data_IF_573530366437
#
_entry.id   IF_573530366437
#
_cell.length_a   1.000
_cell.length_b   1.000
_cell.length_c   1.000
_cell.angle_alpha   90.00
_cell.angle_beta   90.00
_cell.angle_gamma   90.00
#
_symmetry.space_group_name_H-M   'P 1'
#
loop_
_entity.id
_entity.type
_entity.pdbx_description
1 polymer ?
#
# COMPACT_ATOMS: atom_id res chain seq x y z
N UNK A 1 -2.50 -43.79 -28.30
CA UNK A 1 -2.26 -43.09 -27.11
C UNK A 1 -3.06 -41.70 -26.60
N UNK A 2 -4.46 -41.76 -26.09
CA UNK A 2 -4.86 -42.60 -25.63
C UNK A 2 -4.51 -41.92 -24.00
N UNK A 3 -5.22 -41.23 -23.32
CA UNK A 3 -5.73 -40.65 -22.23
C UNK A 3 -6.82 -39.65 -22.22
N UNK A 4 -7.94 -39.99 -22.35
CA UNK A 4 -8.92 -40.52 -21.70
C UNK A 4 -9.13 -39.86 -19.81
N UNK A 5 -10.04 -39.22 -19.74
CA UNK A 5 -10.82 -38.56 -18.60
C UNK A 5 -12.40 -37.99 -18.70
N UNK A 6 -13.11 -39.20 -19.55
CA UNK A 6 -14.62 -39.04 -19.19
C UNK A 6 -15.00 -38.79 -17.97
N UNK A 7 -16.06 -37.78 -17.47
CA UNK A 7 -17.24 -38.18 -16.57
C UNK A 7 -16.75 -37.54 -15.33
N UNK A 8 -17.91 -36.28 -15.37
CA UNK A 8 -18.05 -35.26 -13.91
C UNK A 8 -19.31 -34.88 -14.50
N UNK A 9 -20.61 -35.91 -14.24
CA UNK A 9 -21.75 -34.97 -14.57
C UNK A 9 -22.22 -34.26 -12.83
N UNK A 10 -22.19 -32.69 -12.98
CA UNK A 10 -22.53 -31.83 -12.31
C UNK A 10 -23.96 -31.75 -11.77
N UNK A 11 -24.81 -32.52 -11.32
CA UNK A 11 -26.38 -32.46 -10.42
C UNK A 11 -25.86 -31.53 -9.82
N UNK A 12 -27.30 -30.71 -10.10
CA UNK A 12 -27.69 -29.67 -9.05
C UNK A 12 -26.97 -29.50 -7.77
N UNK A 13 -25.98 -29.40 -7.17
CA UNK A 13 -25.61 -28.92 -5.93
C UNK A 13 -26.50 -27.57 -5.33
N UNK A 14 -27.50 -27.91 -4.67
CA UNK A 14 -28.09 -26.98 -4.22
C UNK A 14 -27.82 -26.11 -3.03
N UNK A 15 -27.30 -24.80 -3.89
CA UNK A 15 -26.75 -23.79 -3.22
C UNK A 15 -26.98 -23.72 -1.78
N UNK A 16 -28.42 -23.21 -1.56
CA UNK A 16 -28.54 -23.64 0.22
C UNK A 16 -28.23 -24.03 0.77
N UNK A 17 -27.96 -25.05 0.69
CA UNK A 17 -27.62 -26.19 1.90
C UNK A 17 -25.87 -25.98 2.01
N UNK A 18 -24.76 -25.55 0.83
CA UNK A 18 -23.90 -25.39 1.49
C UNK A 18 -23.38 -24.34 2.14
N UNK A 19 -24.37 -22.86 1.80
CA UNK A 19 -24.38 -21.58 2.49
C UNK A 19 -24.70 -22.25 3.87
N UNK A 20 -25.68 -23.24 4.08
CA UNK A 20 -25.92 -23.62 5.58
C UNK A 20 -25.26 -23.88 6.34
N UNK A 21 -24.06 -25.03 5.61
CA UNK A 21 -23.22 -25.49 6.44
C UNK A 21 -22.32 -25.25 6.59
N UNK A 22 -21.62 -24.36 5.88
CA UNK A 22 -20.19 -23.00 5.94
C UNK A 22 -20.57 -22.18 7.05
N UNK A 23 -21.75 -21.64 7.00
CA UNK A 23 -21.95 -20.40 8.25
C UNK A 23 -22.35 -21.33 9.47
N UNK A 24 -23.16 -22.57 9.13
CA UNK A 24 -22.66 -23.30 10.63
C UNK A 24 -21.93 -23.75 11.34
N UNK A 25 -20.51 -24.50 10.32
CA UNK A 25 -19.37 -24.62 10.71
C UNK A 25 -18.38 -23.35 11.53
N UNK A 26 -18.92 -22.49 10.65
CA UNK A 26 -18.24 -21.07 11.29
C UNK A 26 -18.43 -20.72 12.69
N UNK A 27 -19.98 -20.75 12.88
CA UNK A 27 -20.67 -20.42 13.96
C UNK A 27 -20.16 -21.82 15.00
N UNK A 28 -19.59 -22.96 15.02
CA UNK A 28 -19.17 -24.06 16.01
C UNK A 28 -17.86 -23.74 16.27
N UNK A 29 -16.83 -22.47 15.25
CA UNK A 29 -15.53 -22.53 15.90
C UNK A 29 -15.13 -21.40 16.45
N UNK A 30 -16.68 -20.23 16.33
CA UNK A 30 -16.33 -19.19 17.23
C UNK A 30 -16.06 -19.37 18.69
N UNK A 31 -16.38 -20.71 19.48
CA UNK A 31 -15.89 -20.67 20.98
C UNK A 31 -14.56 -20.16 21.15
N UNK A 32 -14.22 -19.29 21.34
CA UNK A 32 -12.98 -17.84 21.16
C UNK A 32 -13.35 -17.05 22.20
N UNK A 33 -12.93 -17.18 23.68
CA UNK A 33 -13.32 -16.35 24.56
C UNK A 33 -14.36 -15.64 25.54
N UNK A 34 -15.59 -16.84 24.84
CA UNK A 34 -17.22 -16.21 25.68
C UNK A 34 -18.11 -15.90 25.69
N UNK A 35 -17.79 -14.53 24.26
CA UNK A 35 -18.23 -13.81 23.59
C UNK A 35 -19.31 -14.25 22.55
N UNK A 36 -20.30 -14.52 22.51
CA UNK A 36 -21.00 -14.66 21.01
C UNK A 36 -21.19 -13.64 20.47
N UNK A 37 -20.20 -13.00 19.59
CA UNK A 37 -20.23 -11.97 19.04
C UNK A 37 -21.82 -12.39 17.56
N UNK A 38 -21.99 -11.69 17.24
CA UNK A 38 -23.32 -11.60 16.18
C UNK A 38 -22.23 -11.77 14.76
N UNK A 39 -23.00 -12.31 13.34
CA UNK A 39 -21.95 -11.94 12.26
C UNK A 39 -22.03 -10.29 12.56
N UNK A 40 -22.70 -10.06 12.47
CA UNK A 40 -23.21 -8.20 12.02
C UNK A 40 -22.34 -7.58 12.59
N UNK A 41 -21.48 -7.87 14.08
CA UNK A 41 -21.16 -7.56 14.72
C UNK A 41 -19.71 -7.24 14.25
N UNK A 42 -19.44 -8.88 14.16
CA UNK A 42 -18.11 -8.76 13.31
C UNK A 42 -17.25 -8.34 12.11
N UNK A 43 -18.69 -8.10 11.26
CA UNK A 43 -19.20 -7.44 9.70
C UNK A 43 -18.47 -5.88 9.99
N UNK A 44 -18.95 -5.35 11.13
CA UNK A 44 -19.07 -3.68 11.54
C UNK A 44 -17.60 -3.70 11.64
N UNK A 45 -17.03 -4.87 13.20
CA UNK A 45 -15.74 -4.79 13.35
C UNK A 45 -14.32 -4.67 12.20
N UNK A 46 -15.16 -5.22 11.05
CA UNK A 46 -14.06 -5.59 9.80
C UNK A 46 -13.76 -4.02 9.01
N UNK A 47 -14.86 -3.42 9.04
CA UNK A 47 -15.05 -2.14 8.47
C UNK A 47 -13.65 -1.53 8.18
N UNK A 48 -13.41 -0.89 7.01
CA UNK A 48 -12.27 0.00 7.19
C UNK A 48 -11.88 1.38 7.81
N UNK A 49 -10.70 1.19 8.45
CA UNK A 49 -10.47 2.12 9.73
C UNK A 49 -9.45 2.74 8.51
N UNK A 50 -8.78 4.39 9.51
CA UNK A 50 -7.64 4.92 9.30
C UNK A 50 -7.67 5.68 8.12
N UNK A 51 -6.47 6.91 7.81
CA UNK A 51 -5.89 7.07 6.52
C UNK A 51 -4.65 7.63 6.29
N UNK A 52 -4.80 7.45 4.92
CA UNK A 52 -3.23 7.29 4.26
C UNK A 52 -2.72 8.33 3.40
N UNK A 53 -1.75 9.10 3.41
CA UNK A 53 -1.39 9.99 2.33
C UNK A 53 -0.34 9.21 1.67
N UNK A 54 -0.58 9.53 0.25
CA UNK A 54 0.44 8.28 -0.93
C UNK A 54 1.66 9.54 -1.20
N UNK A 55 2.58 9.97 -0.91
CA UNK A 55 3.17 11.20 -1.80
C UNK A 55 4.18 10.53 -2.84
N UNK A 56 3.65 10.39 -4.72
CA UNK A 56 4.72 10.38 -5.45
C UNK A 56 3.50 9.17 -5.84
N UNK A 57 2.60 9.32 -6.82
CA UNK A 57 2.23 8.07 -7.66
C UNK A 57 2.62 7.55 -9.29
N UNK A 58 4.35 7.28 -9.24
CA UNK A 58 5.07 6.87 -10.43
C UNK A 58 4.61 5.83 -9.92
N UNK A 59 5.74 4.82 -10.85
CA UNK A 59 5.25 3.35 -10.79
C UNK A 59 5.36 2.94 -9.61
N UNK A 60 6.17 3.13 -8.47
CA UNK A 60 6.11 2.33 -6.88
C UNK A 60 4.75 2.61 -5.88
N UNK A 61 4.21 3.93 -6.69
CA UNK A 61 3.29 4.50 -5.54
C UNK A 61 1.89 4.14 -6.41
N UNK A 62 1.77 3.45 -7.38
CA UNK A 62 -0.03 3.21 -8.56
C UNK A 62 -0.11 2.25 -7.47
N UNK A 63 1.06 1.12 -7.38
CA UNK A 63 1.43 -0.55 -7.13
C UNK A 63 0.31 -0.31 -5.22
N UNK A 64 1.19 0.93 -4.86
CA UNK A 64 1.26 0.88 -3.10
C UNK A 64 -0.49 1.48 -2.94
N UNK A 65 -0.98 1.99 -3.86
CA UNK A 65 -2.67 2.71 -4.11
C UNK A 65 -3.16 1.80 -4.20
N UNK A 66 -3.22 0.93 -5.46
CA UNK A 66 -4.33 -0.06 -5.57
C UNK A 66 -3.78 -1.39 -4.53
N UNK A 67 -2.78 -1.95 -4.26
CA UNK A 67 -2.88 -2.82 -3.37
C UNK A 67 -3.10 -2.58 -1.71
N UNK A 68 -3.54 -1.05 -1.31
CA UNK A 68 -3.64 -0.60 -0.24
C UNK A 68 -5.32 -0.51 -0.03
N UNK A 69 -5.81 -0.21 -1.70
CA UNK A 69 -7.37 -0.05 -1.67
C UNK A 69 -7.83 -1.07 -2.16
N UNK A 70 -7.45 -2.13 -3.02
CA UNK A 70 -8.06 -3.57 -2.69
C UNK A 70 -8.19 -4.62 -1.61
N UNK A 71 -7.52 -3.76 0.09
CA UNK A 71 -7.72 -5.10 0.98
C UNK A 71 -9.31 -4.71 0.97
N UNK A 72 -9.73 -5.91 1.77
CA UNK A 72 -11.53 -6.34 2.09
C UNK A 72 -10.93 -6.61 3.23
N UNK A 73 -12.34 -6.29 4.15
CA UNK A 73 -12.77 -6.78 5.70
C UNK A 73 -11.85 -6.25 6.45
N UNK A 74 -11.12 -4.95 6.00
CA UNK A 74 -10.00 -4.29 7.16
C UNK A 74 -10.01 -3.41 6.16
N UNK A 75 -8.35 -2.92 6.15
CA UNK A 75 -7.59 -1.89 5.58
C UNK A 75 -8.18 -0.46 5.55
N UNK A 76 -7.43 0.67 4.79
CA UNK A 76 -7.54 2.20 4.81
C UNK A 76 -8.87 2.01 4.49
N UNK A 77 -9.31 3.43 5.27
CA UNK A 77 -10.89 3.89 4.51
C UNK A 77 -10.51 5.00 3.90
N UNK A 78 -9.63 5.94 3.81
CA UNK A 78 -9.28 7.10 2.95
C UNK A 78 -7.61 6.78 2.61
N UNK A 79 -7.66 7.10 1.41
CA UNK A 79 -6.47 7.31 0.83
C UNK A 79 -6.26 8.74 0.36
N UNK A 80 -5.23 9.41 0.36
CA UNK A 80 -4.70 10.74 -0.57
C UNK A 80 -3.75 10.92 -1.36
N UNK A 81 -3.98 10.82 -2.33
CA UNK A 81 -2.70 10.82 -3.35
C UNK A 81 -2.14 11.79 -3.44
N UNK A 82 -1.06 12.26 -3.88
CA UNK A 82 -0.50 13.48 -4.26
C UNK A 82 0.78 13.24 -5.44
N UNK A 83 0.39 13.98 -6.45
CA UNK A 83 1.41 14.13 -7.70
C UNK A 83 1.03 14.69 -8.72
N UNK A 84 2.00 15.28 -9.34
CA UNK A 84 1.10 16.57 -10.24
C UNK A 84 1.41 15.95 -11.69
N UNK A 85 2.02 14.54 -12.15
CA UNK A 85 2.70 14.07 -13.13
C UNK A 85 1.65 13.67 -14.06
N UNK A 86 1.25 13.40 -15.42
CA UNK A 86 0.58 13.33 -16.17
C UNK A 86 0.84 11.57 -16.74
N UNK A 87 0.33 10.39 -17.02
CA UNK A 87 0.21 9.37 -17.42
C UNK A 87 1.22 9.65 -18.86
N UNK A 88 2.66 9.21 -19.18
CA UNK A 88 3.30 9.06 -20.40
C UNK A 88 2.78 7.94 -21.42
N UNK A 89 3.66 7.89 -22.53
CA UNK A 89 3.81 6.82 -23.06
C UNK A 89 4.35 5.81 -22.62
N UNK A 90 5.34 5.89 -21.66
CA UNK A 90 6.17 5.04 -21.27
C UNK A 90 5.56 4.66 -19.87
N UNK A 91 4.28 5.23 -19.16
CA UNK A 91 4.25 4.64 -17.80
C UNK A 91 3.22 3.11 -18.19
N UNK A 92 3.84 2.17 -18.58
CA UNK A 92 2.94 0.90 -18.64
C UNK A 92 2.24 0.04 -17.31
N UNK A 93 2.80 0.39 -16.42
CA UNK A 93 2.08 0.17 -15.31
C UNK A 93 0.69 0.76 -15.06
N UNK A 94 0.37 1.97 -15.18
CA UNK A 94 -0.94 2.63 -15.18
C UNK A 94 -1.73 2.42 -16.57
N UNK A 95 -1.01 2.55 -17.58
CA UNK A 95 -1.68 2.01 -18.63
C UNK A 95 -2.13 0.62 -18.87
N UNK A 96 -1.62 -0.47 -18.36
CA UNK A 96 -1.93 -1.61 -18.29
C UNK A 96 -3.29 -1.63 -17.01
N UNK A 97 -3.30 -0.93 -16.04
CA UNK A 97 -4.35 -0.38 -15.10
C UNK A 97 -5.29 0.13 -15.81
N UNK A 98 -5.43 0.60 -16.87
CA UNK A 98 -6.73 0.74 -17.60
C UNK A 98 -6.56 2.93 -17.34
N UNK A 99 -5.53 3.09 -17.09
CA UNK A 99 -5.19 4.34 -17.31
C UNK A 99 -4.88 5.14 -18.70
N UNK A 100 -4.98 6.46 -19.14
CA UNK A 100 -5.29 7.06 -20.51
C UNK A 100 -3.76 7.79 -20.24
N UNK A 101 -3.06 8.20 -21.47
CA UNK A 101 -2.20 8.92 -21.60
C UNK A 101 -2.54 10.55 -21.57
N UNK A 102 -1.98 11.74 -20.97
CA UNK A 102 -2.66 12.55 -20.39
C UNK A 102 -3.58 13.01 -19.33
N UNK A 103 -3.83 11.87 -18.77
CA UNK A 103 -4.27 11.81 -17.36
C UNK A 103 -3.55 12.24 -15.92
N UNK A 104 -3.79 12.51 -15.10
CA UNK A 104 -3.02 13.14 -14.28
C UNK A 104 -3.19 11.50 -13.01
N UNK A 105 -2.09 10.92 -12.87
CA UNK A 105 -1.97 9.92 -12.55
C UNK A 105 -2.57 9.63 -10.77
N UNK A 106 -2.98 11.01 -10.19
CA UNK A 106 -3.49 10.96 -9.20
C UNK A 106 -5.62 10.71 -9.61
N UNK A 107 -5.76 11.32 -10.42
CA UNK A 107 -6.80 11.42 -11.27
C UNK A 107 -7.61 9.53 -11.55
N UNK A 108 -6.38 9.51 -12.40
CA UNK A 108 -6.42 8.02 -12.85
C UNK A 108 -7.11 7.20 -11.71
N UNK A 109 -6.23 7.00 -10.66
CA UNK A 109 -6.59 6.66 -9.52
C UNK A 109 -7.76 6.87 -8.53
N UNK A 110 -8.24 8.08 -8.29
CA UNK A 110 -9.49 8.23 -7.88
C UNK A 110 -10.97 7.78 -8.61
N UNK A 111 -10.45 8.02 -10.31
CA UNK A 111 -11.31 6.85 -11.08
C UNK A 111 -11.82 5.82 -10.72
N UNK A 112 -10.88 4.77 -10.35
CA UNK A 112 -11.41 3.52 -9.77
C UNK A 112 -11.43 3.85 -8.35
N UNK A 113 -11.47 4.29 -7.68
CA UNK A 113 -11.72 4.07 -6.44
C UNK A 113 -12.43 5.00 -5.66
N UNK A 114 -13.42 5.91 -6.67
CA UNK A 114 -14.28 6.43 -5.97
C UNK A 114 -13.54 7.59 -4.68
N UNK A 115 -15.04 7.63 -4.26
CA UNK A 115 -15.12 8.30 -3.05
C UNK A 115 -13.81 8.06 -1.71
N UNK A 116 -13.28 6.81 -1.57
CA UNK A 116 -12.44 6.32 -0.94
C UNK A 116 -11.01 6.94 -1.17
N UNK A 117 -10.95 7.71 -2.52
CA UNK A 117 -9.79 8.64 -2.65
C UNK A 117 -9.78 10.42 -3.19
N UNK A 118 -8.77 10.68 -2.19
CA UNK A 118 -9.08 12.40 -2.46
C UNK A 118 -7.67 12.95 -3.31
N UNK A 119 -7.91 13.05 -4.37
CA UNK A 119 -6.54 13.34 -5.40
C UNK A 119 -6.23 14.77 -5.29
N UNK A 120 -4.95 14.99 -5.39
CA UNK A 120 -3.91 16.00 -5.24
C UNK A 120 -3.01 16.11 -6.37
N UNK A 121 -3.39 16.96 -7.45
CA UNK A 121 -2.26 17.37 -8.65
C UNK A 121 -1.53 18.15 -8.17
N UNK A 122 -0.67 17.97 -7.28
CA UNK A 122 0.48 19.05 -6.75
C UNK A 122 1.84 17.62 -5.92
N UNK A 123 3.12 18.28 -6.61
CA UNK A 123 3.77 17.66 -5.47
C UNK A 123 4.21 18.18 -4.49
N UNK A 124 4.20 17.20 -3.41
CA UNK A 124 4.68 17.74 -1.53
C UNK A 124 6.15 18.30 -2.02
N UNK A 125 6.09 19.84 -1.34
CA UNK A 125 6.94 20.69 -1.42
C UNK A 125 7.65 20.76 0.20
N UNK A 126 8.05 21.98 0.43
CA UNK A 126 8.16 22.31 2.03
C UNK A 126 7.11 23.49 2.02
N UNK A 127 6.52 23.78 1.38
CA UNK A 127 5.36 25.38 1.34
C UNK A 127 4.28 24.45 1.21
N UNK A 128 3.83 23.20 0.95
CA UNK A 128 2.64 22.43 1.32
C UNK A 128 2.56 21.37 2.42
N UNK A 129 3.54 21.32 2.64
CA UNK A 129 3.91 19.97 4.14
C UNK A 129 2.29 19.93 4.70
N UNK A 130 1.41 21.01 4.75
CA UNK A 130 -0.01 21.02 5.30
C UNK A 130 -0.99 20.34 4.55
N UNK A 131 -0.67 20.16 3.62
CA UNK A 131 -1.72 19.11 2.81
C UNK A 131 -1.55 17.53 3.43
N UNK A 132 -0.67 17.61 4.00
CA UNK A 132 -0.42 15.59 4.42
C UNK A 132 -1.04 15.45 5.78
N UNK A 133 -1.71 14.34 5.41
CA UNK A 133 -2.63 14.01 6.92
C UNK A 133 -2.93 12.60 6.67
N UNK A 134 -3.78 12.09 7.76
CA UNK A 134 -4.14 10.88 7.94
C UNK A 134 -2.91 10.13 8.85
N UNK A 135 -2.97 9.04 9.34
CA UNK A 135 -2.46 7.55 10.48
C UNK A 135 -0.94 7.69 10.03
N UNK A 136 -1.07 7.69 8.71
CA UNK A 136 0.50 7.11 7.89
C UNK A 136 0.75 7.84 6.78
N UNK A 137 1.91 8.32 6.42
CA UNK A 137 2.04 9.18 5.43
C UNK A 137 3.29 7.80 4.62
N UNK A 138 3.04 7.50 2.81
CA UNK A 138 3.88 6.64 2.11
C UNK A 138 4.36 7.37 0.99
N UNK A 139 5.73 7.33 1.24
CA UNK A 139 6.75 8.25 0.50
C UNK A 139 7.25 7.57 -0.29
N UNK A 140 6.75 8.29 -1.95
CA UNK A 140 7.14 7.09 -3.18
C UNK A 140 7.67 7.91 -4.32
N UNK A 141 8.05 9.42 -3.44
CA UNK A 141 8.91 10.69 -4.61
C UNK A 141 10.12 9.91 -5.25
N UNK A 142 10.52 10.57 -6.60
CA UNK A 142 11.30 10.14 -7.23
C UNK A 142 11.90 10.90 -8.49
N UNK A 143 13.42 10.84 -8.33
CA UNK A 143 13.47 12.57 -9.79
C UNK A 143 14.39 13.12 -9.02
N UNK A 144 15.62 13.80 -10.03
CA UNK A 144 16.45 14.56 -9.16
C UNK A 144 16.79 14.26 -7.33
N UNK A 145 17.19 15.25 -6.28
CA UNK A 145 17.58 14.88 -5.01
C UNK A 145 15.96 15.04 -4.23
N UNK A 146 15.98 13.83 -3.62
CA UNK A 146 14.46 14.15 -2.68
C UNK A 146 14.31 13.84 -1.49
N UNK A 147 16.29 14.02 -1.29
CA UNK A 147 16.32 13.75 0.32
C UNK A 147 15.44 15.02 1.05
N UNK A 148 15.89 16.62 0.52
CA UNK A 148 15.77 17.32 1.35
C UNK A 148 14.11 17.28 1.82
N UNK A 149 13.15 17.09 0.48
CA UNK A 149 12.03 16.88 0.70
C UNK A 149 11.44 15.74 1.52
N UNK A 150 11.97 14.48 1.65
CA UNK A 150 11.96 13.21 2.15
C UNK A 150 11.88 14.12 3.96
N UNK A 151 12.86 14.99 4.07
CA UNK A 151 13.41 15.18 5.64
C UNK A 151 12.08 15.81 6.38
N UNK A 152 11.76 17.43 4.90
CA UNK A 152 11.09 17.61 5.50
C UNK A 152 9.39 17.27 5.75
N UNK A 153 8.95 16.21 4.68
CA UNK A 153 7.85 14.77 4.98
C UNK A 153 8.01 14.64 6.93
N UNK A 154 9.11 14.24 6.43
CA UNK A 154 8.95 13.16 8.30
C UNK A 154 9.21 13.73 8.95
N UNK A 155 10.05 15.04 9.32
CA UNK A 155 9.92 15.97 10.29
C UNK A 155 7.89 16.52 10.59
N UNK A 156 7.90 17.19 9.35
CA UNK A 156 6.25 17.38 9.71
C UNK A 156 5.43 16.37 10.19
N UNK A 157 5.05 14.83 9.79
CA UNK A 157 4.63 14.24 10.53
C UNK A 157 4.95 13.64 11.29
N UNK A 158 6.23 13.79 11.99
CA UNK A 158 6.28 13.08 12.89
C UNK A 158 5.76 14.29 14.26
N UNK A 159 5.77 15.60 14.36
CA UNK A 159 4.96 16.40 14.84
C UNK A 159 3.74 16.62 15.15
N UNK A 160 3.42 15.71 14.05
CA UNK A 160 1.86 15.41 14.02
C UNK A 160 1.57 14.10 14.60
N UNK A 161 1.90 13.26 14.70
CA UNK A 161 1.87 11.84 15.18
C UNK A 161 1.45 10.81 13.98
N UNK A 162 1.84 11.58 12.44
CA UNK A 162 1.48 10.59 11.72
C UNK A 162 2.89 9.96 11.45
N UNK A 163 2.87 8.85 11.46
CA UNK A 163 3.93 7.48 10.95
C UNK A 163 4.28 7.73 9.72
N UNK A 164 5.31 7.51 9.38
CA UNK A 164 6.05 7.67 8.10
C UNK A 164 6.91 6.29 7.54
N UNK A 165 6.54 6.12 6.23
CA UNK A 165 7.07 4.91 5.24
C UNK A 165 7.66 5.44 3.95
N UNK A 166 8.92 5.15 3.98
CA UNK A 166 9.94 4.89 2.49
C UNK A 166 10.48 4.52 2.10
N UNK A 167 11.74 4.84 0.95
CA UNK A 167 12.18 3.15 0.38
C UNK A 167 13.71 3.59 0.58
N UNK A 168 14.12 2.94 0.32
CA UNK A 168 15.76 2.40 0.76
C UNK A 168 16.29 1.63 -0.26
N UNK A 169 16.21 2.30 -1.31
CA UNK A 169 16.50 1.92 -2.59
C UNK A 169 15.69 0.93 -3.43
N UNK A 170 15.28 1.21 -4.42
CA UNK A 170 14.01 0.45 -5.25
C UNK A 170 14.97 -0.01 -6.96
N UNK A 171 16.61 -0.22 -7.02
CA UNK A 171 17.10 -0.87 -8.43
C UNK A 171 17.12 -2.09 -7.21
N UNK A 172 17.26 -3.06 -8.29
CA UNK A 172 17.88 -4.57 -7.95
C UNK A 172 17.11 -5.80 -9.34
N UNK A 173 17.76 -6.63 -9.28
CA UNK A 173 17.30 -8.06 -10.07
C UNK A 173 17.34 -9.16 -8.74
N UNK A 174 16.58 -9.84 -8.45
CA UNK A 174 16.27 -10.76 -7.99
C UNK A 174 16.75 -10.33 -5.90
N UNK A 175 16.68 -9.17 -5.83
CA UNK A 175 17.38 -8.34 -4.40
C UNK A 175 16.48 -8.63 -3.34
N UNK A 176 16.91 -9.36 -2.20
CA UNK A 176 16.40 -9.39 -1.18
C UNK A 176 15.63 -8.14 -0.44
N UNK A 177 14.53 -8.06 0.18
CA UNK A 177 13.80 -6.63 0.47
C UNK A 177 13.79 -6.60 2.08
N UNK A 178 14.12 -5.63 2.30
CA UNK A 178 14.41 -5.40 3.87
C UNK A 178 13.43 -4.08 4.23
N UNK A 179 13.04 -4.22 5.42
CA UNK A 179 12.00 -3.71 6.54
C UNK A 179 12.99 -3.11 7.46
N UNK A 180 13.87 -1.88 7.33
CA UNK A 180 14.09 -1.51 8.82
C UNK A 180 13.50 -0.54 9.40
N UNK A 181 14.28 0.72 10.43
CA UNK A 181 13.81 2.04 10.74
C UNK A 181 15.15 2.37 9.99
N UNK A 182 14.72 3.57 9.23
CA UNK A 182 16.18 4.61 8.37
C UNK A 182 17.15 4.93 9.57
N UNK A 183 16.91 4.99 10.79
CA UNK A 183 17.94 5.02 11.87
C UNK A 183 18.94 4.19 11.48
N UNK A 184 18.61 2.72 11.33
CA UNK A 184 19.58 1.81 11.33
C UNK A 184 19.97 1.52 9.63
N UNK A 185 19.18 1.94 8.82
CA UNK A 185 18.87 1.42 7.51
C UNK A 185 20.62 1.42 6.60
N UNK A 186 21.42 0.31 6.14
CA UNK A 186 22.24 0.95 4.76
C UNK A 186 21.52 1.15 3.67
N UNK A 187 22.32 2.24 2.78
CA UNK A 187 22.03 1.97 1.18
C UNK A 187 21.42 3.44 1.24
N UNK A 188 20.46 3.91 0.32
CA UNK A 188 20.15 5.10 -0.11
C UNK A 188 19.63 5.73 1.47
N UNK A 189 19.01 5.02 2.73
CA UNK A 189 17.95 5.76 3.51
C UNK A 189 18.81 6.36 4.51
N UNK A 190 20.75 5.91 4.04
CA UNK A 190 21.52 6.61 5.29
C UNK A 190 21.65 8.23 4.93
N UNK A 191 21.28 8.84 3.79
CA UNK A 191 21.30 10.37 3.78
C UNK A 191 20.50 11.06 4.37
N UNK A 192 19.66 10.49 4.41
CA UNK A 192 18.09 11.03 5.48
C UNK A 192 18.57 11.46 6.86
N UNK A 193 20.08 11.32 7.19
CA UNK A 193 20.72 11.42 8.41
C UNK A 193 19.81 11.21 9.67
N UNK A 194 18.54 10.68 10.12
CA UNK A 194 18.12 10.52 11.19
C UNK A 194 18.39 10.27 12.50
N UNK A 195 18.42 10.52 13.48
CA UNK A 195 19.60 10.66 14.64
C UNK A 195 18.14 9.87 16.09
N UNK A 196 16.79 9.48 15.18
CA UNK A 196 16.13 9.31 16.53
C UNK A 196 15.34 8.11 15.36
N UNK A 197 14.35 7.17 15.84
CA UNK A 197 13.11 6.33 15.50
C UNK A 197 11.99 6.76 14.88
N UNK A 198 11.60 6.45 13.96
CA UNK A 198 10.15 6.96 13.58
C UNK A 198 9.26 6.59 11.90
N UNK A 199 11.04 6.44 11.39
CA UNK A 199 10.63 6.29 10.02
C UNK A 199 11.00 4.99 9.06
N UNK A 200 9.89 4.05 8.55
CA UNK A 200 10.38 2.64 8.37
C UNK A 200 10.64 2.83 6.88
N UNK A 201 11.57 2.47 6.57
CA UNK A 201 11.86 1.94 5.26
C UNK A 201 12.26 0.45 4.66
N UNK A 202 11.63 0.32 3.32
CA UNK A 202 11.47 -0.66 2.40
C UNK A 202 12.67 -0.26 1.21
N UNK A 203 13.39 -1.36 1.06
CA UNK A 203 13.71 -1.74 -0.17
C UNK A 203 15.36 -3.05 -0.08
N UNK A 204 15.69 -2.50 -1.23
CA UNK A 204 17.15 -3.35 -1.81
C UNK A 204 18.24 -2.86 -1.24
N UNK A 205 18.41 -1.43 -0.37
CA UNK A 205 19.54 -0.81 0.01
C UNK A 205 20.80 -0.76 -1.64
N UNK A 206 20.17 -0.80 -2.90
CA UNK A 206 21.03 -0.69 -3.62
C UNK A 206 20.22 0.76 -4.49
N UNK A 207 21.18 1.41 -5.02
CA UNK A 207 21.28 2.75 -5.52
C UNK A 207 21.88 3.03 -6.85
N UNK A 208 21.52 4.16 -7.35
CA UNK A 208 21.80 4.15 -9.20
C UNK A 208 22.94 4.11 -9.59
N UNK A 209 24.08 4.01 -8.13
CA UNK A 209 25.66 3.85 -8.26
C UNK A 209 25.74 2.44 -8.54
N UNK A 210 24.74 1.43 -8.56
CA UNK A 210 25.18 0.20 -8.37
C UNK A 210 25.10 -0.48 -9.84
N UNK A 211 24.59 0.36 -10.85
CA UNK A 211 24.20 0.04 -11.94
C UNK A 211 23.06 -0.94 -12.63
N UNK A 212 22.49 -1.40 -11.91
CA UNK A 212 21.38 -2.37 -11.77
C UNK A 212 19.66 -1.47 -12.16
N UNK A 213 18.86 -2.36 -12.70
CA UNK A 213 17.70 -1.04 -13.39
C UNK A 213 16.76 -1.39 -12.32
N UNK A 214 15.50 -0.26 -12.35
CA UNK A 214 14.66 -0.84 -11.58
C UNK A 214 13.83 -1.87 -12.41
N UNK A 215 13.33 -2.65 -11.84
CA UNK A 215 12.28 -3.89 -12.57
C UNK A 215 11.13 -3.89 -11.97
N UNK A 216 9.83 -4.24 -12.86
CA UNK A 216 8.79 -4.25 -12.13
C UNK A 216 8.34 -5.21 -10.95
N UNK A 217 9.65 -6.33 -10.88
CA UNK A 217 9.02 -7.37 -10.15
C UNK A 217 9.60 -6.91 -8.49
N UNK A 218 10.72 -6.14 -8.61
CA UNK A 218 11.18 -5.60 -7.29
C UNK A 218 10.29 -4.68 -6.94
N UNK A 219 9.80 -3.78 -7.80
CA UNK A 219 8.37 -2.49 -7.30
C UNK A 219 7.51 -3.34 -6.52
N UNK A 220 6.89 -4.98 -7.15
CA UNK A 220 5.68 -5.39 -6.92
C UNK A 220 6.06 -5.57 -4.94
N UNK A 221 7.17 -6.20 -5.12
CA UNK A 221 7.39 -7.28 -3.37
C UNK A 221 7.41 -5.63 -2.38
N UNK A 222 8.52 -4.75 -3.19
CA UNK A 222 8.16 -3.61 -2.40
C UNK A 222 7.14 -2.63 -1.88
N UNK A 223 6.13 -2.79 -3.09
CA UNK A 223 4.85 -2.64 -2.69
C UNK A 223 4.28 -2.87 -1.87
N UNK A 224 4.03 -4.38 -2.16
CA UNK A 224 3.62 -5.38 -1.06
C UNK A 224 4.27 -5.01 0.40
N UNK A 225 5.73 -5.39 0.61
CA UNK A 225 6.25 -5.05 1.90
C UNK A 225 5.38 -3.41 2.42
N UNK A 226 5.51 -2.60 1.94
CA UNK A 226 5.11 -1.23 2.59
C UNK A 226 3.34 -1.06 2.62
N UNK A 227 3.11 -2.00 2.09
CA UNK A 227 1.32 -2.15 1.85
C UNK A 227 1.27 -2.82 3.65
N UNK A 228 2.03 -4.05 3.77
CA UNK A 228 1.72 -5.12 5.20
C UNK A 228 2.04 -3.68 6.30
N UNK A 229 2.99 -2.85 6.17
CA UNK A 229 3.88 -2.48 7.18
C UNK A 229 2.56 -1.01 7.49
N UNK A 230 1.75 -0.57 6.45
CA UNK A 230 0.89 0.48 6.70
C UNK A 230 -0.04 -0.40 7.00
N UNK A 231 -0.81 -1.45 6.93
CA UNK A 231 -1.74 -2.13 7.63
C UNK A 231 -1.41 -2.16 8.94
N UNK A 232 -0.03 -2.54 9.08
CA UNK A 232 0.12 -3.14 11.01
C UNK A 232 0.24 -1.95 11.44
N UNK A 233 0.24 -0.58 11.05
CA UNK A 233 0.35 0.69 12.20
C UNK A 233 -1.08 0.60 12.00
N UNK A 234 -1.85 0.74 10.74
CA UNK A 234 -3.25 0.79 10.86
C UNK A 234 -3.86 -0.45 12.62
N UNK A 235 -3.62 -1.49 11.90
CA UNK A 235 -4.22 -2.38 12.99
C UNK A 235 -3.74 -2.63 13.80
N UNK A 236 -2.43 -1.99 14.58
CA UNK A 236 -2.27 -1.67 15.83
C UNK A 236 -2.83 -0.57 16.62
N UNK A 237 -3.41 0.61 15.77
CA UNK A 237 -4.02 1.68 16.21
C UNK A 237 -5.51 1.36 16.62
N UNK A 238 -5.91 0.57 15.83
CA UNK A 238 -7.45 0.41 15.43
C UNK A 238 -8.13 -0.75 15.81
N UNK A 239 -7.60 -1.99 16.01
CA UNK A 239 -7.69 -3.33 16.36
C UNK A 239 -6.91 -3.75 17.23
N UNK A 240 -6.24 -3.47 18.03
CA UNK A 240 -5.58 -4.18 18.92
C UNK A 240 -5.78 -3.19 20.09
N UNK A 241 -6.25 -2.09 20.22
CA UNK A 241 -6.95 -1.26 21.51
C UNK A 241 -8.20 -2.40 21.78
#
# INVERSE_FOLDING_TARGET
MNAFFEGVQCSLINFNNFAKNYYTFLLKKFCLDGIFMNVEEMERKLKPKGEVSIIGCGRLGVRVAFDLLEVHRGGVEKVYVFDNAKIEENDIVHRRLGGKVGEYKVDFIKRFFGNRVEAFRENITKDNLHLIKGDVAVICIAGGDTIPTTKAIINYCKERGIKTIGTNGVFGIEEKIKVCDAKYAKGPAKFLNLDEEGHIVVGTEKFIRDFEPITPYTLDEIAKRMVIECLRILWSKYYKS
#
